data_IF_241568740328
#
_entry.id   IF_241568740328
#
_cell.length_a   1.000
_cell.length_b   1.000
_cell.length_c   1.000
_cell.angle_alpha   90.00
_cell.angle_beta   90.00
_cell.angle_gamma   90.00
#
_symmetry.space_group_name_H-M   'P 1'
#
loop_
_entity.id
_entity.type
_entity.pdbx_description
1 polymer ?
#
# COMPACT_ATOMS: atom_id res chain seq x y z
N UNK A 1 -10.77 -1.13 -67.05
CA UNK A 1 -9.67 0.28 -66.56
C UNK A 1 -10.12 0.82 -65.20
N UNK A 2 -11.47 1.14 -64.92
CA UNK A 2 -12.08 2.41 -63.89
C UNK A 2 -11.74 1.39 -62.58
N UNK A 3 -12.59 0.12 -63.15
CA UNK A 3 -12.83 -0.88 -62.11
C UNK A 3 -11.82 -1.27 -61.23
N UNK A 4 -10.47 -1.92 -62.22
CA UNK A 4 -9.52 -2.37 -61.82
C UNK A 4 -8.75 -1.37 -61.17
N UNK A 5 -8.69 0.17 -61.04
CA UNK A 5 -8.27 1.10 -60.50
C UNK A 5 -8.96 1.15 -59.15
N UNK A 6 -10.18 0.80 -59.15
CA UNK A 6 -11.00 1.22 -57.95
C UNK A 6 -10.95 -0.14 -57.25
N UNK A 7 -10.98 -1.51 -57.48
CA UNK A 7 -10.33 -2.57 -56.37
C UNK A 7 -8.66 -2.64 -55.91
N UNK A 8 -7.37 -1.69 -57.10
CA UNK A 8 -6.27 -1.68 -56.25
C UNK A 8 -5.85 -0.43 -55.15
N UNK A 9 -7.07 0.65 -55.35
CA UNK A 9 -7.18 1.88 -53.96
C UNK A 9 -7.83 0.76 -53.06
N UNK A 10 -8.64 0.43 -53.01
CA UNK A 10 -9.64 -0.20 -51.91
C UNK A 10 -8.38 -1.52 -51.28
N UNK A 11 -7.66 -2.54 -52.24
CA UNK A 11 -6.84 -3.18 -51.84
C UNK A 11 -5.70 -2.24 -50.87
N UNK A 12 -5.13 -1.26 -51.46
CA UNK A 12 -4.36 -0.44 -50.60
C UNK A 12 -4.83 0.37 -49.18
N UNK A 13 -5.86 0.63 -49.36
CA UNK A 13 -6.66 0.97 -47.78
C UNK A 13 -6.93 -0.36 -46.87
N UNK A 14 -7.21 -1.35 -47.71
CA UNK A 14 -7.29 -2.16 -46.73
C UNK A 14 -6.11 -2.49 -46.19
N UNK A 15 -4.90 -1.95 -46.16
CA UNK A 15 -3.63 -2.72 -45.54
C UNK A 15 -3.35 -1.67 -44.43
N UNK A 16 -3.50 -0.46 -44.83
CA UNK A 16 -3.64 0.56 -43.67
C UNK A 16 -4.86 1.02 -42.51
N UNK A 17 -5.38 -0.01 -42.41
CA UNK A 17 -6.44 -0.44 -41.64
C UNK A 17 -6.22 -1.29 -40.36
N UNK A 18 -4.73 -2.31 -40.64
CA UNK A 18 -4.26 -2.70 -38.67
C UNK A 18 -3.56 -2.25 -37.91
N UNK A 19 -3.90 -1.06 -37.27
CA UNK A 19 -3.46 -0.39 -36.00
C UNK A 19 -3.91 -1.39 -34.68
N UNK A 20 -3.43 -2.51 -34.57
CA UNK A 20 -3.40 -3.51 -33.32
C UNK A 20 -3.16 -2.42 -32.11
N UNK A 21 -4.08 -2.72 -30.95
CA UNK A 21 -4.14 -2.17 -29.55
C UNK A 21 -2.85 -2.73 -29.02
N UNK A 22 -2.09 -1.72 -28.72
CA UNK A 22 -1.07 -2.25 -27.39
C UNK A 22 -1.30 -2.28 -26.35
N UNK A 23 -1.18 -3.43 -25.68
CA UNK A 23 -1.25 -3.37 -24.36
C UNK A 23 0.23 -3.41 -23.54
N UNK A 24 0.33 -3.27 -22.15
CA UNK A 24 1.41 -3.81 -21.44
C UNK A 24 1.07 -3.75 -20.32
N UNK A 25 2.20 -3.96 -19.51
CA UNK A 25 2.26 -4.40 -17.96
C UNK A 25 3.35 -3.78 -16.98
N UNK A 26 2.71 -3.98 -15.88
CA UNK A 26 3.33 -3.20 -14.94
C UNK A 26 3.34 -4.36 -13.49
N UNK A 27 4.77 -4.62 -12.60
CA UNK A 27 4.86 -5.23 -11.40
C UNK A 27 4.40 -4.18 -10.27
N UNK A 28 3.72 -3.39 -10.06
CA UNK A 28 4.02 -2.62 -9.22
C UNK A 28 4.58 -2.78 -7.75
N UNK A 29 4.18 -3.79 -6.86
CA UNK A 29 4.91 -4.34 -5.65
C UNK A 29 6.09 -4.63 -5.89
N UNK A 30 6.91 -4.80 -7.12
CA UNK A 30 8.20 -4.79 -7.69
C UNK A 30 8.92 -3.33 -7.78
N UNK A 31 8.04 -2.70 -8.33
CA UNK A 31 8.26 -1.11 -8.34
C UNK A 31 8.23 -0.43 -7.52
N UNK A 32 7.52 -0.62 -6.11
CA UNK A 32 7.74 -0.35 -5.09
C UNK A 32 8.86 -0.51 -4.10
N UNK A 33 9.02 -2.01 -4.10
CA UNK A 33 10.24 -2.57 -3.25
C UNK A 33 11.36 -1.78 -3.89
N UNK A 34 11.82 -1.35 -4.94
CA UNK A 34 12.87 -0.52 -5.88
C UNK A 34 12.94 0.80 -5.56
N UNK A 35 12.12 1.66 -4.81
CA UNK A 35 12.32 2.95 -4.41
C UNK A 35 12.45 2.87 -3.12
N UNK A 36 13.46 3.45 -2.33
CA UNK A 36 14.52 3.75 -1.16
C UNK A 36 13.19 4.72 -0.50
N UNK A 37 12.97 5.75 -0.79
CA UNK A 37 11.60 6.31 -0.32
C UNK A 37 10.18 5.28 0.35
N UNK A 38 10.02 4.69 -0.32
CA UNK A 38 9.06 3.23 -0.03
C UNK A 38 9.34 2.20 1.39
N UNK A 39 10.72 2.03 1.15
CA UNK A 39 11.47 0.94 1.85
C UNK A 39 11.77 1.91 3.24
N UNK A 40 12.18 2.68 3.14
CA UNK A 40 11.96 3.80 4.43
C UNK A 40 10.39 4.15 5.45
N UNK A 41 9.44 4.35 4.67
CA UNK A 41 8.19 4.95 4.97
C UNK A 41 7.30 3.76 5.59
N UNK A 42 7.51 2.40 4.65
CA UNK A 42 7.41 1.29 5.60
C UNK A 42 8.23 0.58 6.91
N UNK A 43 9.42 1.31 7.31
CA UNK A 43 10.32 0.89 7.87
C UNK A 43 9.62 1.71 9.47
N UNK A 44 9.35 3.64 9.02
CA UNK A 44 8.80 3.90 9.80
C UNK A 44 7.37 4.17 10.29
N UNK A 45 6.35 3.24 9.31
CA UNK A 45 5.08 2.59 9.79
C UNK A 45 5.29 1.65 10.51
N UNK A 46 6.19 0.55 10.68
CA UNK A 46 6.33 -0.26 11.08
C UNK A 46 6.81 0.31 12.74
N UNK A 47 7.64 0.74 12.96
CA UNK A 47 8.50 1.35 14.35
C UNK A 47 7.15 1.61 14.61
N UNK A 48 6.58 2.73 14.20
CA UNK A 48 5.17 3.30 14.67
C UNK A 48 4.65 2.26 15.71
N UNK A 49 3.76 1.13 14.63
CA UNK A 49 3.30 0.26 14.90
C UNK A 49 3.83 -0.51 16.43
N UNK A 50 5.08 -1.22 16.17
CA UNK A 50 5.42 -1.45 17.72
C UNK A 50 5.50 -0.52 18.65
N UNK A 51 6.08 0.71 18.30
CA UNK A 51 6.03 1.97 19.62
C UNK A 51 4.62 1.75 20.07
N UNK A 52 3.65 1.99 19.61
CA UNK A 52 2.10 2.33 19.73
C UNK A 52 1.56 0.83 20.45
N UNK A 53 1.87 0.40 20.06
CA UNK A 53 1.42 -1.35 20.57
C UNK A 53 2.11 -1.82 21.89
N UNK A 54 3.59 -1.32 22.37
CA UNK A 54 4.54 -1.27 23.73
C UNK A 54 3.52 -0.37 24.47
N UNK A 55 2.97 1.01 23.90
CA UNK A 55 2.42 2.20 24.59
C UNK A 55 1.30 1.33 25.87
N UNK A 56 0.36 0.72 24.73
CA UNK A 56 -0.70 0.14 24.99
C UNK A 56 -0.22 -1.11 25.77
N UNK A 57 0.29 -1.87 25.16
CA UNK A 57 0.59 -2.91 26.24
C UNK A 57 0.92 -2.44 27.71
N UNK A 58 1.70 -1.77 27.85
CA UNK A 58 2.42 -1.22 29.34
C UNK A 58 0.88 -0.25 30.07
N UNK A 59 0.07 0.36 28.94
CA UNK A 59 -0.82 0.84 30.15
C UNK A 59 -1.78 -0.55 30.84
N UNK A 60 -2.14 -1.11 29.96
CA UNK A 60 -2.61 -2.43 30.14
C UNK A 60 -2.23 -3.10 31.19
N UNK A 61 -1.02 -3.24 30.92
CA UNK A 61 -0.22 -3.81 32.18
C UNK A 61 0.21 -3.18 33.81
N UNK A 62 -0.31 -1.96 33.72
CA UNK A 62 -0.21 -0.85 34.73
C UNK A 62 -2.07 -0.73 35.35
N UNK A 63 -2.84 -1.34 34.59
CA UNK A 63 -4.13 -1.36 34.97
C UNK A 63 -4.53 -2.64 35.64
N UNK A 64 -3.69 -3.47 34.99
CA UNK A 64 -3.76 -5.01 36.08
C UNK A 64 -2.79 -5.13 37.56
N UNK A 65 -2.13 -4.06 37.27
CA UNK A 65 -1.46 -3.94 38.54
C UNK A 65 -2.32 -3.58 39.19
N UNK A 66 -2.73 -2.44 39.27
CA UNK A 66 -3.92 -1.18 40.15
C UNK A 66 -4.81 -2.40 40.67
N UNK A 67 -5.60 -3.25 39.43
CA UNK A 67 -6.64 -4.04 40.07
C UNK A 67 -6.33 -5.01 40.65
N UNK A 68 -4.96 -5.96 40.46
CA UNK A 68 -4.57 -6.66 42.00
C UNK A 68 -4.20 -6.10 43.05
N UNK A 69 -3.32 -4.72 43.13
CA UNK A 69 -3.33 -3.83 43.90
C UNK A 69 -4.58 -3.81 44.93
N UNK A 70 -5.75 -3.38 44.10
CA UNK A 70 -7.17 -2.98 44.83
C UNK A 70 -7.78 -4.34 45.47
N UNK A 71 -7.50 -5.37 45.06
CA UNK A 71 -8.07 -6.87 45.42
C UNK A 71 -7.37 -7.16 46.93
N UNK A 72 -5.81 -6.69 46.43
CA UNK A 72 -5.40 -7.04 47.45
C UNK A 72 -5.61 -6.22 49.09
N UNK A 73 -5.84 -5.06 48.89
CA UNK A 73 -6.35 -3.43 49.74
C UNK A 73 -7.50 -3.35 49.90
N UNK A 74 -8.56 -4.40 49.28
CA UNK A 74 -10.03 -4.27 49.53
C UNK A 74 -10.67 -4.95 50.78
N UNK A 75 -9.79 -5.46 51.15
CA UNK A 75 -10.22 -5.60 53.52
C UNK A 75 -10.02 -4.51 54.10
N UNK A 76 -9.19 -3.52 53.88
CA UNK A 76 -8.62 -2.52 54.51
C UNK A 76 -9.59 -1.34 54.41
N UNK A 77 -10.01 -1.19 53.03
CA UNK A 77 -10.37 0.34 52.38
C UNK A 77 -11.85 0.39 52.93
N UNK A 78 -12.46 1.87 52.73
CA UNK A 78 -13.58 1.86 53.15
C UNK A 78 -14.94 1.88 51.96
N UNK A 79 -15.65 1.95 52.28
CA UNK A 79 -16.59 1.99 50.83
C UNK A 79 -16.07 2.89 49.72
N UNK A 80 -16.10 4.51 50.27
CA UNK A 80 -15.64 5.61 49.55
C UNK A 80 -14.33 5.59 48.63
N UNK A 81 -13.36 4.90 49.68
CA UNK A 81 -12.36 4.51 49.11
C UNK A 81 -11.78 3.74 48.02
N UNK A 82 -13.01 2.54 48.19
CA UNK A 82 -13.27 1.34 46.93
C UNK A 82 -14.06 2.03 46.14
N UNK A 83 -14.86 2.53 45.96
CA UNK A 83 -15.11 3.57 44.99
C UNK A 83 -14.55 4.43 44.04
N UNK A 84 -13.58 4.95 44.94
CA UNK A 84 -12.54 5.92 44.27
C UNK A 84 -11.56 5.09 43.68
N UNK A 85 -11.13 3.97 44.18
CA UNK A 85 -9.84 3.08 43.29
C UNK A 85 -10.69 2.78 42.16
N UNK A 86 -11.96 2.07 42.18
CA UNK A 86 -12.40 1.57 41.14
C UNK A 86 -12.82 2.50 40.10
N UNK A 87 -13.39 3.39 40.06
CA UNK A 87 -13.34 4.73 39.37
C UNK A 87 -12.06 4.90 38.73
N UNK A 88 -11.07 5.17 39.33
CA UNK A 88 -9.76 5.25 38.48
C UNK A 88 -9.32 4.48 37.98
N UNK A 89 -9.64 2.74 37.96
CA UNK A 89 -8.95 1.98 37.30
C UNK A 89 -9.66 1.44 35.71
N UNK A 90 -10.69 1.96 36.40
CA UNK A 90 -12.06 1.91 35.04
C UNK A 90 -11.89 3.25 34.13
N UNK A 91 -11.57 4.66 34.62
CA UNK A 91 -11.07 5.43 33.78
C UNK A 91 -9.89 4.95 33.17
N UNK A 92 -8.98 4.57 33.59
CA UNK A 92 -7.49 4.11 32.90
C UNK A 92 -8.22 3.43 31.94
N UNK A 93 -8.83 2.28 32.26
CA UNK A 93 -9.06 1.17 31.02
C UNK A 93 -9.89 2.03 30.16
N UNK A 94 -10.67 2.65 30.17
CA UNK A 94 -11.61 3.22 28.82
C UNK A 94 -10.94 4.26 28.07
N UNK A 95 -9.68 4.96 28.75
CA UNK A 95 -8.52 5.99 28.19
C UNK A 95 -7.34 5.15 27.10
N UNK A 96 -7.04 3.95 28.16
CA UNK A 96 -6.12 2.58 26.72
C UNK A 96 -7.54 1.84 26.04
N UNK A 97 -8.23 1.94 26.30
CA UNK A 97 -8.96 1.57 24.89
C UNK A 97 -9.37 2.19 23.66
N UNK A 98 -9.71 3.85 24.43
CA UNK A 98 -10.19 4.87 23.66
C UNK A 98 -9.00 4.97 22.69
N UNK A 99 -7.50 4.83 23.29
CA UNK A 99 -6.17 5.40 22.85
C UNK A 99 -6.09 4.43 21.97
N UNK A 100 -6.19 2.77 21.97
CA UNK A 100 -5.83 1.38 20.92
C UNK A 100 -6.95 1.92 20.10
N UNK A 101 -7.87 2.28 19.80
CA UNK A 101 -9.01 2.55 18.87
C UNK A 101 -8.80 3.44 17.82
N UNK A 102 -7.63 5.00 18.49
CA UNK A 102 -7.30 5.74 17.97
C UNK A 102 -5.92 5.20 16.92
N UNK A 103 -5.36 4.88 17.98
CA UNK A 103 -4.01 4.95 16.87
C UNK A 103 -4.15 2.96 15.38
N UNK A 104 -4.92 2.24 16.12
CA UNK A 104 -5.38 0.90 15.31
C UNK A 104 -6.84 0.87 14.98
N UNK A 105 -7.88 1.37 15.55
CA UNK A 105 -9.21 1.87 14.82
C UNK A 105 -9.07 2.04 13.55
N UNK A 106 -10.33 1.74 12.62
CA UNK A 106 -10.56 1.83 11.57
C UNK A 106 -10.48 3.52 11.48
N UNK A 107 -9.78 3.80 10.06
CA UNK A 107 -9.25 5.27 9.61
C UNK A 107 -8.24 5.66 11.31
N UNK A 108 -7.30 5.04 11.67
CA UNK A 108 -6.59 5.16 13.06
C UNK A 108 -5.57 5.87 12.83
N UNK A 109 -4.75 6.74 13.57
CA UNK A 109 -3.60 7.25 13.39
C UNK A 109 -2.94 5.97 12.24
N UNK A 110 -2.48 4.96 12.64
CA UNK A 110 -1.86 4.21 11.81
C UNK A 110 -2.07 3.94 10.02
N UNK A 111 -3.16 3.63 10.07
CA UNK A 111 -3.92 4.19 8.69
C UNK A 111 -3.70 5.35 8.20
N UNK A 112 -3.57 6.43 8.97
CA UNK A 112 -3.81 7.69 8.22
C UNK A 112 -2.26 8.29 7.75
N UNK A 113 -1.02 7.59 8.71
CA UNK A 113 0.19 7.83 8.79
C UNK A 113 0.62 6.47 6.98
N UNK A 114 0.45 5.62 7.07
CA UNK A 114 0.71 4.72 5.87
C UNK A 114 0.04 5.37 4.89
N UNK A 115 -1.22 6.43 4.67
CA UNK A 115 -1.54 6.87 3.70
C UNK A 115 -0.84 8.12 3.74
N UNK A 116 -0.53 8.76 4.26
CA UNK A 116 0.37 9.98 4.20
C UNK A 116 2.05 9.81 3.72
N UNK A 117 2.01 8.52 3.90
CA UNK A 117 3.67 8.61 3.45
C UNK A 117 3.68 7.99 2.58
N UNK A 118 2.92 6.55 1.57
CA UNK A 118 2.64 5.62 0.56
C UNK A 118 1.99 6.63 -0.37
N UNK A 119 1.20 7.29 -0.57
CA UNK A 119 -0.24 7.87 -1.43
C UNK A 119 0.75 8.28 -1.83
N UNK A 120 1.72 9.67 -1.58
CA UNK A 120 2.42 10.35 -2.69
C UNK A 120 3.14 9.28 -3.53
N UNK A 121 4.07 8.28 -3.30
CA UNK A 121 4.56 7.15 -3.69
C UNK A 121 4.14 6.70 -5.27
N UNK A 122 2.61 6.19 -4.57
CA UNK A 122 1.83 5.87 -5.41
C UNK A 122 1.69 6.75 -6.81
N UNK A 123 1.18 7.94 -6.20
CA UNK A 123 0.90 8.87 -6.78
C UNK A 123 1.78 9.52 -8.23
N UNK A 124 3.23 9.59 -7.87
CA UNK A 124 4.27 9.24 -8.26
C UNK A 124 4.27 8.08 -9.61
N UNK A 125 4.15 7.33 -8.79
CA UNK A 125 4.26 5.59 -9.91
C UNK A 125 3.39 6.16 -11.15
N UNK A 126 1.95 6.15 -10.55
CA UNK A 126 1.02 6.28 -11.55
C UNK A 126 1.22 7.62 -12.45
N UNK A 127 1.93 8.68 -12.12
CA UNK A 127 2.30 9.77 -12.87
C UNK A 127 3.37 9.15 -14.37
N UNK A 128 3.85 8.31 -13.76
CA UNK A 128 5.00 7.54 -14.41
C UNK A 128 4.52 6.57 -15.73
N UNK A 129 3.66 5.65 -14.75
CA UNK A 129 2.96 4.33 -15.68
C UNK A 129 2.18 5.72 -16.93
N UNK A 130 1.31 6.23 -16.37
CA UNK A 130 0.54 7.41 -17.72
C UNK A 130 0.97 8.18 -18.58
N UNK A 131 2.09 8.69 -18.14
CA UNK A 131 3.34 9.18 -18.88
C UNK A 131 3.76 8.17 -19.96
N UNK A 132 4.34 7.34 -19.69
CA UNK A 132 5.40 5.89 -20.53
C UNK A 132 3.90 5.47 -21.67
N UNK A 133 2.73 4.91 -21.22
CA UNK A 133 1.64 4.63 -21.77
C UNK A 133 1.39 5.67 -23.03
N UNK A 134 1.56 7.22 -22.65
CA UNK A 134 0.53 7.90 -23.54
C UNK A 134 2.15 7.83 -24.89
N UNK A 135 3.25 8.29 -24.14
CA UNK A 135 4.51 8.17 -25.19
C UNK A 135 4.56 6.90 -26.45
N UNK A 136 4.30 5.83 -25.99
CA UNK A 136 4.28 3.99 -26.42
C UNK A 136 3.14 4.50 -26.93
N UNK A 137 1.99 4.86 -27.17
CA UNK A 137 0.07 4.51 -27.17
C UNK A 137 -0.31 3.26 -26.82
N UNK A 138 0.12 2.95 -25.56
CA UNK A 138 -0.58 1.84 -24.80
C UNK A 138 -1.95 2.00 -24.44
N UNK A 139 -2.93 1.44 -25.00
CA UNK A 139 -4.56 1.78 -24.61
C UNK A 139 -4.73 1.11 -23.22
N UNK A 140 -3.94 -0.04 -22.33
CA UNK A 140 -4.04 -0.25 -21.40
C UNK A 140 -2.48 -0.64 -21.22
N UNK A 141 -2.51 -0.51 -19.85
CA UNK A 141 -1.00 -1.07 -18.31
C UNK A 141 -1.95 -1.63 -17.37
N UNK A 142 -1.60 -3.30 -17.09
CA UNK A 142 -2.48 -3.88 -16.47
C UNK A 142 -1.08 -4.34 -15.41
N UNK A 143 -1.54 -4.24 -13.97
CA UNK A 143 -0.92 -4.28 -12.74
C UNK A 143 -0.82 -6.21 -12.77
N UNK A 144 0.37 -7.05 -12.98
CA UNK A 144 0.75 -8.09 -12.36
C UNK A 144 1.39 -8.48 -11.17
N UNK A 145 0.85 -7.25 -9.95
CA UNK A 145 0.85 -7.84 -8.41
C UNK A 145 0.42 -8.93 -7.75
N UNK A 146 0.98 -9.66 -6.97
CA UNK A 146 0.25 -10.36 -6.04
C UNK A 146 -0.85 -9.84 -6.22
N UNK A 147 -2.14 -10.52 -6.93
CA UNK A 147 -3.63 -10.98 -7.23
C UNK A 147 -4.12 -10.59 -8.51
N UNK A 148 -2.97 -10.24 -9.36
CA UNK A 148 -3.30 -10.03 -10.79
C UNK A 148 -4.10 -11.60 -11.55
N UNK A 149 -4.73 -11.16 -12.05
CA UNK A 149 -5.49 -12.11 -13.32
C UNK A 149 -5.06 -12.76 -14.42
N UNK A 150 -3.61 -12.06 -14.25
CA UNK A 150 -2.57 -12.89 -15.37
C UNK A 150 -1.66 -13.53 -15.42
N UNK A 151 -1.89 -14.68 -16.07
CA UNK A 151 -1.74 -16.05 -15.57
C UNK A 151 -0.37 -16.27 -16.87
N UNK A 152 0.12 -15.85 -18.02
CA UNK A 152 0.99 -15.27 -18.43
C UNK A 152 1.02 -13.84 -19.65
N UNK A 153 2.31 -13.41 -19.26
CA UNK A 153 2.30 -11.92 -20.14
C UNK A 153 3.86 -11.85 -20.93
N UNK A 154 4.19 -11.92 -22.38
CA UNK A 154 5.44 -11.54 -22.80
C UNK A 154 6.16 -10.85 -22.27
N UNK A 155 7.54 -11.08 -21.79
CA UNK A 155 8.22 -10.09 -21.04
C UNK A 155 8.70 -8.81 -21.47
N UNK A 156 8.56 -8.93 -22.95
CA UNK A 156 8.74 -7.76 -23.81
C UNK A 156 7.61 -6.84 -23.65
N UNK A 157 6.49 -6.81 -23.34
CA UNK A 157 5.63 -6.09 -22.77
C UNK A 157 5.06 -5.32 -21.69
N UNK A 158 6.71 -5.97 -20.35
CA UNK A 158 6.56 -5.73 -19.30
C UNK A 158 7.32 -4.04 -19.04
N UNK A 159 6.65 -3.15 -18.90
CA UNK A 159 7.22 -1.66 -18.08
C UNK A 159 7.72 -1.58 -16.71
N UNK A 160 7.58 -2.16 -16.03
CA UNK A 160 8.76 -1.84 -14.30
C UNK A 160 9.44 -1.36 -14.40
N UNK A 161 10.81 -2.03 -15.41
CA UNK A 161 12.33 -1.83 -15.00
C UNK A 161 12.03 -0.25 -16.20
N UNK A 162 11.18 0.08 -17.04
CA UNK A 162 10.81 1.41 -17.49
C UNK A 162 10.62 2.45 -16.73
N UNK A 163 9.40 1.90 -16.14
CA UNK A 163 8.77 2.98 -14.96
C UNK A 163 9.91 3.37 -14.13
N UNK A 164 11.14 2.31 -13.13
CA UNK A 164 12.02 3.11 -12.37
C UNK A 164 12.86 3.87 -13.07
N UNK A 165 13.42 3.72 -14.21
CA UNK A 165 14.17 4.69 -14.88
C UNK A 165 13.34 5.71 -15.31
N UNK A 166 12.44 5.93 -15.81
CA UNK A 166 11.43 7.31 -15.79
C UNK A 166 11.61 8.40 -14.80
N UNK A 167 11.15 7.08 -13.77
CA UNK A 167 11.45 7.71 -12.47
C UNK A 167 12.83 8.46 -11.59
N UNK A 168 13.83 7.12 -11.67
CA UNK A 168 15.26 7.96 -11.71
C UNK A 168 15.91 6.83 -10.57
N UNK A 169 15.60 5.62 -10.60
CA UNK A 169 15.62 4.49 -10.17
C UNK A 169 16.32 3.42 -10.60
N UNK A 170 17.35 2.71 -10.18
CA UNK A 170 18.00 1.60 -10.46
C UNK A 170 17.27 0.30 -10.47
N UNK A 171 16.98 -0.27 -11.42
CA UNK A 171 16.16 -1.31 -11.27
C UNK A 171 17.31 -2.36 -10.35
N UNK A 172 16.43 -3.30 -9.72
CA UNK A 172 17.45 -4.21 -9.05
C UNK A 172 17.83 -5.14 -10.43
N UNK A 173 19.05 -5.98 -10.45
CA UNK A 173 18.87 -6.74 -11.45
C UNK A 173 18.52 -7.95 -11.62
N UNK A 174 17.37 -7.87 -12.57
CA UNK A 174 16.44 -9.28 -13.05
C UNK A 174 17.09 -9.81 -13.02
N UNK A 175 18.24 -10.85 -12.33
CA UNK A 175 17.60 -12.20 -11.87
C UNK A 175 16.63 -12.83 -12.41
N UNK A 176 16.62 -12.89 -13.93
CA UNK A 176 15.31 -14.07 -14.56
C UNK A 176 14.46 -14.77 -13.94
N UNK A 177 13.02 -13.69 -13.36
CA UNK A 177 12.03 -14.45 -12.94
C UNK A 177 11.05 -15.27 -13.91
N UNK A 178 12.20 -16.06 -14.75
CA UNK A 178 11.22 -16.93 -15.58
C UNK A 178 11.58 -18.30 -14.92
N UNK A 179 11.10 -18.55 -13.95
CA UNK A 179 11.03 -19.91 -13.44
C UNK A 179 9.06 -20.08 -12.53
#
# INVERSE_FOLDING_TARGET
>A
MKKLLLSAVLAVMAVFCVQGQKYAYVNTEYILQNIPEFVKAQEEIDNLSIEWQAEIENLFAEIDALYKQYQNDAPLLTQDMKNRRENEIIAKEKAAKDLQKKRFGVDGDLFKRRQEMIRPIQDKIYTAIEKRAKQKQYTFVFDRSDNSSIMYADPRNDLSNDILKDMGYEPADLEESGK
#
